data_IF_122245035665
#
_entry.id   IF_122245035665
#
_cell.length_a   1.000
_cell.length_b   1.000
_cell.length_c   1.000
_cell.angle_alpha   90.00
_cell.angle_beta   90.00
_cell.angle_gamma   90.00
#
_symmetry.space_group_name_H-M   'P 1'
#
loop_
_entity.id
_entity.type
_entity.pdbx_description
1 polymer ?
#
# COMPACT_ATOMS: atom_id res chain seq x y z
N UNK A 1 30.88 -22.09 -19.05
CA UNK A 1 32.21 -21.85 -19.79
C UNK A 1 33.53 -21.07 -18.92
N UNK A 2 34.68 -21.69 -19.65
CA UNK A 2 36.01 -22.19 -19.33
C UNK A 2 36.98 -20.58 -19.21
N UNK A 3 36.86 -20.04 -17.87
CA UNK A 3 37.58 -18.52 -18.03
C UNK A 3 39.21 -19.03 -17.48
N UNK A 4 39.60 -19.95 -17.61
CA UNK A 4 41.12 -20.92 -17.59
C UNK A 4 41.99 -19.78 -18.71
N UNK A 5 42.91 -19.36 -17.91
CA UNK A 5 43.61 -18.23 -18.96
C UNK A 5 43.25 -16.94 -19.53
N UNK A 6 42.37 -16.67 -19.04
CA UNK A 6 41.98 -15.34 -19.37
C UNK A 6 42.53 -13.80 -18.44
N UNK A 7 43.05 -13.20 -18.68
CA UNK A 7 43.81 -11.96 -17.98
C UNK A 7 42.55 -10.76 -17.49
N UNK A 8 41.10 -10.98 -18.38
CA UNK A 8 40.45 -10.21 -17.85
C UNK A 8 39.74 -9.65 -16.55
N UNK A 9 40.02 -8.94 -16.13
CA UNK A 9 39.12 -8.84 -14.57
C UNK A 9 37.47 -8.63 -15.01
N UNK A 10 37.01 -9.70 -14.15
CA UNK A 10 35.22 -9.94 -14.88
C UNK A 10 34.43 -9.17 -13.89
N UNK A 11 33.54 -8.26 -13.91
CA UNK A 11 32.77 -7.72 -12.90
C UNK A 11 31.31 -8.10 -12.55
N UNK A 12 30.63 -8.99 -11.92
CA UNK A 12 29.45 -9.23 -11.89
C UNK A 12 29.01 -8.40 -10.76
N UNK A 13 27.36 -7.89 -11.32
CA UNK A 13 26.49 -6.69 -10.80
C UNK A 13 25.16 -7.38 -11.04
N UNK A 14 24.27 -6.83 -9.64
CA UNK A 14 23.06 -7.95 -10.05
C UNK A 14 22.52 -8.87 -10.10
N UNK A 15 23.69 -9.54 -9.34
CA UNK A 15 22.97 -11.50 -9.25
C UNK A 15 22.20 -11.33 -8.19
N UNK A 16 20.60 -12.28 -8.62
CA UNK A 16 19.60 -12.33 -7.99
C UNK A 16 19.18 -13.37 -7.75
N UNK A 17 18.93 -14.19 -6.43
CA UNK A 17 18.47 -15.39 -6.73
C UNK A 17 17.27 -15.37 -6.21
N UNK A 18 16.22 -15.83 -6.25
CA UNK A 18 15.12 -15.91 -6.12
C UNK A 18 14.46 -17.49 -5.81
N UNK A 19 13.79 -17.67 -4.60
CA UNK A 19 13.71 -19.00 -4.51
C UNK A 19 12.24 -19.12 -5.24
N UNK A 20 11.88 -19.68 -6.19
CA UNK A 20 10.89 -19.97 -7.33
C UNK A 20 9.84 -21.56 -6.39
N UNK A 21 8.92 -20.98 -5.37
CA UNK A 21 8.05 -21.75 -4.98
C UNK A 21 7.33 -22.15 -5.98
N UNK A 22 6.93 -23.85 -6.12
CA UNK A 22 6.26 -24.54 -7.04
C UNK A 22 4.99 -23.19 -6.71
N UNK A 23 4.07 -22.41 -7.64
CA UNK A 23 2.65 -22.02 -7.40
C UNK A 23 1.77 -22.92 -6.95
N UNK A 24 1.17 -22.95 -6.14
CA UNK A 24 -0.41 -23.93 -5.60
C UNK A 24 -1.07 -22.42 -6.52
N UNK A 25 -2.11 -22.96 -7.63
CA UNK A 25 -3.03 -22.50 -8.67
C UNK A 25 -3.87 -21.93 -7.67
N UNK A 26 -4.06 -22.26 -6.59
CA UNK A 26 -5.10 -21.59 -5.56
C UNK A 26 -4.64 -20.66 -4.72
N UNK A 27 -3.03 -20.54 -4.49
CA UNK A 27 -2.22 -19.55 -3.51
C UNK A 27 -2.33 -18.15 -4.32
N UNK A 28 -3.16 -17.04 -3.52
CA UNK A 28 -3.77 -15.78 -4.19
C UNK A 28 -2.30 -14.97 -3.24
N UNK A 29 -1.58 -14.81 -4.70
CA UNK A 29 -0.49 -13.73 -4.12
C UNK A 29 -0.86 -13.10 -2.43
N UNK A 30 -0.01 -13.22 -1.53
CA UNK A 30 -0.45 -12.21 -0.70
C UNK A 30 -0.10 -10.57 -0.81
N UNK A 31 -0.92 -10.01 -1.11
CA UNK A 31 -0.63 -8.60 -1.08
C UNK A 31 0.69 -7.92 0.16
N UNK A 32 1.33 -7.15 -0.14
CA UNK A 32 2.36 -6.56 0.98
C UNK A 32 2.44 -4.89 0.77
N UNK A 33 3.10 -3.85 1.80
CA UNK A 33 3.17 -2.88 1.69
C UNK A 33 4.20 -2.11 0.14
N UNK A 34 3.72 -1.62 -0.89
CA UNK A 34 4.91 -1.05 -1.91
C UNK A 34 5.94 -0.43 -1.61
N UNK A 35 7.27 -0.15 -2.13
CA UNK A 35 8.16 0.22 -1.58
C UNK A 35 8.36 1.80 -1.82
N UNK A 36 7.22 2.21 -1.71
CA UNK A 36 7.10 3.67 -1.52
C UNK A 36 6.35 4.05 -0.03
N UNK A 37 5.86 2.88 0.91
CA UNK A 37 5.10 2.77 1.79
C UNK A 37 3.87 2.41 1.23
N UNK A 38 3.51 2.88 0.33
CA UNK A 38 1.51 2.81 -0.08
C UNK A 38 1.20 1.40 -0.22
N UNK A 39 0.09 1.44 0.63
CA UNK A 39 -0.84 -0.13 0.75
C UNK A 39 -1.72 -0.06 -0.12
N UNK A 40 -2.14 0.85 -0.73
CA UNK A 40 -2.76 0.93 -1.72
C UNK A 40 -2.20 0.64 -3.19
N UNK A 41 -2.54 -0.09 -4.42
CA UNK A 41 -1.80 -0.53 -5.54
C UNK A 41 -2.49 0.57 -6.46
N UNK A 42 -1.57 0.44 -7.41
CA UNK A 42 -1.89 1.64 -8.73
C UNK A 42 -3.01 2.74 -8.28
N UNK A 43 -2.48 3.07 -7.59
CA UNK A 43 -3.11 4.71 -7.17
C UNK A 43 -3.11 5.90 -8.35
N UNK A 44 -2.60 5.67 -8.56
CA UNK A 44 -2.13 6.86 -9.56
C UNK A 44 -2.73 6.46 -10.65
N UNK A 45 -3.42 5.39 -11.62
CA UNK A 45 -3.72 4.69 -12.43
C UNK A 45 -2.98 4.39 -13.84
N UNK A 46 -1.60 3.78 -13.57
CA UNK A 46 -0.83 4.06 -14.63
C UNK A 46 -0.40 2.47 -15.25
N UNK A 47 -1.23 1.65 -14.16
CA UNK A 47 -0.61 0.23 -14.37
C UNK A 47 -2.51 -0.58 -15.05
N UNK A 48 -1.62 -2.38 -15.29
CA UNK A 48 -2.86 -2.74 -15.47
C UNK A 48 -3.37 -3.14 -16.96
N UNK A 49 -4.19 -3.60 -17.50
CA UNK A 49 -5.40 -3.24 -18.67
C UNK A 49 -6.00 -1.88 -18.38
N UNK A 50 -6.51 -1.23 -19.42
CA UNK A 50 -6.82 -0.13 -19.14
C UNK A 50 -6.32 0.53 -18.17
N UNK A 51 -5.46 0.21 -17.51
CA UNK A 51 -4.31 1.74 -16.45
C UNK A 51 -5.57 1.33 -14.79
N UNK A 52 -6.18 0.13 -15.47
CA UNK A 52 -7.02 -0.23 -13.94
C UNK A 52 -6.43 -1.58 -13.06
N UNK A 53 -5.37 -1.96 -13.30
CA UNK A 53 -4.36 -2.76 -12.51
C UNK A 53 -5.25 -3.03 -11.08
N UNK A 54 -5.62 -4.06 -10.54
CA UNK A 54 -5.50 -3.91 -8.87
C UNK A 54 -6.95 -3.75 -8.67
N UNK A 55 -7.64 -2.44 -9.35
CA UNK A 55 -9.15 -2.55 -9.14
C UNK A 55 -10.41 -3.18 -9.57
N UNK A 56 -10.84 -3.33 -8.72
CA UNK A 56 -12.55 -4.06 -8.84
C UNK A 56 -12.86 -3.05 -9.03
N UNK A 57 -14.25 -2.62 -10.09
CA UNK A 57 -15.25 -1.88 -10.52
C UNK A 57 -16.61 -2.49 -10.55
N UNK A 58 -17.64 -1.99 -10.14
CA UNK A 58 -19.15 -2.27 -9.65
C UNK A 58 -19.95 -1.61 -10.02
N UNK A 59 -21.07 -1.51 -10.56
CA UNK A 59 -22.14 -0.60 -10.63
C UNK A 59 -22.10 0.36 -12.12
N UNK A 60 -21.13 0.28 -12.48
CA UNK A 60 -20.66 0.76 -14.09
C UNK A 60 -21.67 0.17 -15.26
N UNK A 61 -22.86 -0.24 -15.59
CA UNK A 61 -23.41 -0.51 -16.22
C UNK A 61 -24.15 0.09 -17.13
N UNK A 62 -24.13 1.49 -16.27
CA UNK A 62 -24.61 2.78 -17.31
C UNK A 62 -23.79 3.60 -17.50
N UNK A 63 -22.32 3.87 -16.87
CA UNK A 63 -21.73 4.50 -16.51
C UNK A 63 -20.06 4.69 -17.01
N UNK A 64 -20.00 5.38 -18.29
CA UNK A 64 -18.75 5.69 -18.57
C UNK A 64 -17.64 5.37 -18.12
N UNK A 65 -16.87 4.40 -17.74
CA UNK A 65 -15.41 4.26 -16.86
C UNK A 65 -14.01 4.19 -17.72
N UNK A 66 -13.39 4.71 -17.46
CA UNK A 66 -12.28 5.36 -18.11
C UNK A 66 -10.93 6.11 -17.67
N UNK A 67 -9.65 5.79 -17.89
CA UNK A 67 -8.40 6.27 -17.08
C UNK A 67 -8.23 7.40 -18.32
N UNK A 68 -8.36 8.57 -18.09
CA UNK A 68 -7.94 9.70 -18.98
C UNK A 68 -6.45 10.30 -18.61
N UNK A 69 -5.69 10.66 -19.76
CA UNK A 69 -4.13 11.13 -19.66
C UNK A 69 -4.30 12.65 -19.08
N UNK A 70 -3.51 13.07 -18.83
CA UNK A 70 -3.41 14.37 -18.49
C UNK A 70 -1.57 14.73 -18.01
N UNK A 71 -1.64 15.65 -18.62
CA UNK A 71 0.08 16.08 -18.07
C UNK A 71 0.86 15.72 -16.87
N UNK A 72 0.13 15.90 -15.91
CA UNK A 72 0.69 15.00 -15.23
C UNK A 72 0.83 13.78 -14.62
N UNK A 73 0.11 13.29 -15.13
CA UNK A 73 -0.19 11.54 -15.06
C UNK A 73 -1.77 11.40 -15.78
N UNK A 74 -2.21 10.93 -14.97
CA UNK A 74 -3.21 9.75 -15.17
C UNK A 74 -4.67 9.69 -14.37
N UNK A 75 -6.02 9.85 -14.65
CA UNK A 75 -6.94 9.95 -13.76
C UNK A 75 -7.88 8.75 -14.18
N UNK A 76 -8.47 8.34 -13.08
CA UNK A 76 -9.88 7.52 -13.25
C UNK A 76 -10.79 8.73 -13.19
N UNK A 77 -11.70 8.30 -14.16
CA UNK A 77 -12.69 9.18 -14.55
C UNK A 77 -14.15 8.52 -14.88
N UNK A 78 -15.27 8.40 -14.43
CA UNK A 78 -16.53 8.05 -14.01
C UNK A 78 -17.44 9.27 -14.82
N UNK A 79 -18.07 9.12 -15.66
CA UNK A 79 -19.53 9.83 -16.53
C UNK A 79 -20.37 9.24 -16.57
N UNK A 80 -21.22 9.39 -15.54
CA UNK A 80 -22.41 9.01 -15.28
C UNK A 80 -23.89 9.48 -16.43
N UNK A 81 -24.17 8.75 -16.74
CA UNK A 81 -25.30 9.28 -18.17
C UNK A 81 -27.07 9.64 -17.65
N UNK A 82 -26.87 9.54 -16.34
CA UNK A 82 -27.88 10.11 -15.53
C UNK A 82 -29.21 9.33 -15.08
N UNK A 83 -29.20 7.79 -15.76
CA UNK A 83 -29.94 6.64 -15.69
C UNK A 83 -29.40 5.44 -14.58
N UNK A 84 -28.93 5.69 -14.24
CA UNK A 84 -28.02 4.82 -12.73
C UNK A 84 -28.48 4.59 -11.64
N UNK A 85 -28.52 3.12 -11.34
CA UNK A 85 -29.73 3.14 -9.90
C UNK A 85 -28.56 3.50 -8.70
N UNK A 86 -27.50 2.91 -9.11
CA UNK A 86 -26.55 3.23 -7.92
C UNK A 86 -25.01 3.69 -8.34
N UNK A 87 -24.19 4.57 -7.59
CA UNK A 87 -23.02 4.97 -7.86
C UNK A 87 -22.00 3.93 -7.84
N UNK A 88 -20.72 4.10 -9.09
CA UNK A 88 -19.88 3.27 -9.45
C UNK A 88 -18.74 3.50 -8.22
N UNK A 89 -18.55 1.99 -8.12
CA UNK A 89 -17.48 1.92 -6.62
C UNK A 89 -16.41 1.08 -7.14
N UNK A 90 -15.36 1.57 -7.00
CA UNK A 90 -14.21 1.09 -7.19
C UNK A 90 -13.49 0.51 -5.90
N UNK A 91 -12.77 -0.63 -5.97
CA UNK A 91 -11.99 -1.14 -4.54
C UNK A 91 -11.00 -1.99 -4.94
N UNK A 92 -9.93 -1.97 -3.79
CA UNK A 92 -9.62 -3.09 -3.55
C UNK A 92 -9.18 -4.13 -2.47
N UNK A 93 -9.08 -5.46 -2.24
CA UNK A 93 -9.12 -6.40 -1.16
C UNK A 93 -8.12 -6.95 -1.13
N UNK A 94 -7.65 -7.67 -0.01
CA UNK A 94 -6.76 -8.46 1.02
C UNK A 94 -5.67 -6.95 0.76
N UNK A 95 -5.26 -5.82 1.24
CA UNK A 95 -4.68 -5.42 1.69
C UNK A 95 -3.69 -5.51 2.78
N UNK A 96 -2.28 -4.96 2.97
CA UNK A 96 -1.44 -5.41 4.19
C UNK A 96 -1.58 -4.71 5.14
N UNK A 97 -2.58 -3.54 5.45
CA UNK A 97 -2.83 -2.78 6.44
C UNK A 97 -3.13 -3.70 7.75
N UNK A 98 -3.36 -2.97 8.83
CA UNK A 98 -3.36 -3.72 9.99
C UNK A 98 -3.27 -3.12 11.18
N UNK A 99 -4.30 -3.35 12.11
CA UNK A 99 -4.24 -2.76 13.07
C UNK A 99 -3.24 -2.66 14.38
N UNK A 100 -3.17 -1.71 14.93
CA UNK A 100 -1.84 -1.23 15.93
C UNK A 100 -1.36 -0.02 15.14
N UNK A 101 -1.47 0.42 13.98
CA UNK A 101 -1.11 1.15 13.02
C UNK A 101 -1.69 1.91 12.41
N UNK A 102 -1.04 3.82 12.72
CA UNK A 102 -1.90 4.87 12.52
C UNK A 102 -1.70 4.72 11.00
N UNK A 103 -2.80 5.02 10.41
CA UNK A 103 -2.76 5.53 8.64
C UNK A 103 -3.53 6.80 8.23
N UNK A 104 -2.95 7.14 7.09
CA UNK A 104 -3.29 8.34 6.55
C UNK A 104 -3.39 7.61 5.57
N UNK A 105 -5.10 7.96 4.84
CA UNK A 105 -6.17 7.59 3.70
C UNK A 105 -5.84 9.47 3.06
N UNK A 106 -5.70 9.19 1.63
CA UNK A 106 -6.17 10.46 0.66
C UNK A 106 -6.02 9.87 -0.88
N UNK A 107 -7.23 10.99 -0.89
CA UNK A 107 -7.03 10.84 -2.79
C UNK A 107 -7.41 11.94 -3.39
N UNK A 108 -6.93 12.48 -4.44
CA UNK A 108 -7.09 13.98 -5.11
C UNK A 108 -8.65 13.37 -5.75
N UNK A 109 -9.26 14.42 -5.42
CA UNK A 109 -10.82 14.55 -6.58
C UNK A 109 -11.39 15.58 -7.47
N UNK A 110 -11.78 15.55 -8.65
CA UNK A 110 -12.54 16.73 -9.57
C UNK A 110 -13.43 16.12 -9.44
N UNK A 111 -14.66 16.79 -9.69
CA UNK A 111 -16.25 16.99 -10.19
C UNK A 111 -16.53 18.21 -10.74
N UNK A 112 -17.44 17.43 -11.76
CA UNK A 112 -18.54 18.92 -12.54
C UNK A 112 -19.64 19.41 -11.65
N UNK A 113 -20.40 18.45 -11.13
CA UNK A 113 -21.09 19.04 -10.02
C UNK A 113 -20.69 19.07 -8.59
N UNK A 114 -21.95 19.23 -7.51
CA UNK A 114 -21.96 19.21 -6.54
C UNK A 114 -21.77 17.57 -6.02
N UNK A 115 -20.83 17.12 -5.27
CA UNK A 115 -21.19 15.54 -5.30
C UNK A 115 -20.63 15.33 -3.46
N UNK A 116 -20.78 14.17 -3.76
CA UNK A 116 -20.37 13.42 -2.71
C UNK A 116 -19.49 11.98 -2.34
N UNK A 117 -18.55 12.18 -1.97
CA UNK A 117 -17.58 10.25 -2.27
C UNK A 117 -17.34 9.96 -0.90
N UNK A 118 -17.47 8.95 -0.86
CA UNK A 118 -17.49 8.04 0.34
C UNK A 118 -16.47 7.13 0.27
N UNK A 119 -15.91 6.80 1.18
CA UNK A 119 -14.61 5.77 0.93
C UNK A 119 -14.83 5.07 2.59
N UNK A 120 -14.67 3.88 2.38
CA UNK A 120 -14.53 2.62 3.49
C UNK A 120 -13.60 2.28 3.48
N UNK A 121 -12.51 2.26 4.20
CA UNK A 121 -11.66 1.50 4.64
C UNK A 121 -11.52 0.49 5.96
N UNK A 122 -12.01 -0.80 5.38
CA UNK A 122 -11.61 -2.01 6.69
C UNK A 122 -12.60 -1.68 7.53
N UNK A 123 -14.38 -1.17 7.13
CA UNK A 123 -15.16 -1.00 7.73
C UNK A 123 -15.59 -0.07 8.24
N UNK A 124 -14.46 1.47 8.30
CA UNK A 124 -14.17 3.15 8.71
C UNK A 124 -15.08 3.41 7.54
N UNK A 125 -16.00 3.92 7.55
CA UNK A 125 -16.90 5.23 6.49
C UNK A 125 -16.49 6.23 6.36
N UNK A 126 -16.38 7.06 5.66
CA UNK A 126 -15.75 8.72 5.83
C UNK A 126 -16.62 9.36 3.96
N UNK A 127 -17.05 10.31 4.17
CA UNK A 127 -17.51 11.28 3.35
C UNK A 127 -16.97 12.50 3.05
N UNK A 128 -16.71 12.45 1.91
CA UNK A 128 -16.01 13.83 1.64
C UNK A 128 -16.61 14.55 0.48
N UNK A 129 -17.45 16.20 0.76
CA UNK A 129 -18.04 16.82 -0.37
C UNK A 129 -17.45 17.52 -1.37
N UNK A 130 -17.53 17.51 -1.71
CA UNK A 130 -16.95 18.66 -3.47
C UNK A 130 -17.42 19.35 -4.06
N UNK A 131 -16.97 20.66 -4.45
CA UNK A 131 -17.97 21.08 -5.00
C UNK A 131 -17.90 21.57 -6.60
N UNK A 132 -18.87 22.02 -7.23
CA UNK A 132 -19.06 21.97 -9.01
C UNK A 132 -17.22 22.68 -9.60
N UNK A 133 -17.00 21.80 -10.11
CA UNK A 133 -15.28 22.51 -10.56
C UNK A 133 -14.58 22.49 -9.91
N UNK A 134 -14.67 22.25 -9.00
CA UNK A 134 -13.69 21.90 -8.19
C UNK A 134 -12.30 20.72 -8.24
N UNK A 135 -11.44 20.96 -8.18
CA UNK A 135 -10.19 19.94 -8.04
C UNK A 135 -9.63 19.95 -6.36
N UNK A 136 -9.76 19.00 -5.44
CA UNK A 136 -9.67 19.08 -3.87
C UNK A 136 -8.39 18.05 -3.45
N UNK A 137 -7.59 17.93 -3.04
CA UNK A 137 -6.85 16.72 -2.20
C UNK A 137 -7.89 16.39 -0.73
N UNK A 138 -8.04 15.70 -0.40
CA UNK A 138 -8.93 14.68 0.78
C UNK A 138 -8.22 14.02 1.15
N UNK A 139 -8.37 13.87 2.68
CA UNK A 139 -7.42 13.09 3.39
C UNK A 139 -8.43 12.72 5.19
N UNK A 140 -7.70 11.93 5.75
CA UNK A 140 -8.26 11.27 6.55
C UNK A 140 -7.10 10.51 7.37
N UNK A 141 -6.73 10.90 8.88
CA UNK A 141 -6.44 9.98 9.50
C UNK A 141 -6.97 8.90 10.41
N UNK A 142 -6.91 7.42 10.04
CA UNK A 142 -7.12 6.23 10.42
C UNK A 142 -6.39 5.67 12.24
N UNK A 143 -6.79 6.23 13.18
CA UNK A 143 -5.74 5.95 14.52
C UNK A 143 -5.36 4.55 14.81
N UNK A 144 -4.22 4.59 15.43
CA UNK A 144 -3.35 2.66 15.60
C UNK A 144 -4.75 1.68 16.61
N UNK A 145 -5.67 2.92 17.05
CA UNK A 145 -6.73 1.71 17.45
C UNK A 145 -7.90 1.07 17.17
N UNK A 146 -7.77 2.05 15.97
CA UNK A 146 -9.00 1.55 14.69
C UNK A 146 -8.74 0.12 14.61
N UNK A 147 -10.01 -0.42 15.21
CA UNK A 147 -10.21 -1.70 14.70
C UNK A 147 -11.07 -2.36 12.64
N UNK A 148 -10.21 -3.37 12.31
CA UNK A 148 -10.92 -3.36 10.81
C UNK A 148 -11.74 -4.55 11.07
N UNK A 149 -12.86 -4.81 10.33
CA UNK A 149 -13.42 -6.10 10.03
C UNK A 149 -12.61 -6.85 9.01
N UNK A 150 -12.29 -5.64 7.98
CA UNK A 150 -11.48 -6.64 6.83
C UNK A 150 -10.65 -5.95 6.78
N UNK A 151 -9.57 -6.28 5.27
CA UNK A 151 -8.57 -5.36 4.81
C UNK A 151 -8.76 -4.72 3.59
N UNK A 152 -9.96 -4.29 2.88
CA UNK A 152 -10.47 -4.03 2.20
C UNK A 152 -10.32 -2.52 1.90
N UNK A 153 -10.12 -1.46 0.95
CA UNK A 153 -10.60 -0.11 0.25
C UNK A 153 -11.47 -0.42 -0.49
N UNK A 154 -12.72 0.51 -0.48
CA UNK A 154 -13.50 0.86 -1.62
C UNK A 154 -14.04 2.20 -1.71
N UNK A 155 -13.91 2.99 -2.55
CA UNK A 155 -14.67 4.25 -2.78
C UNK A 155 -16.23 4.34 -3.73
N UNK A 156 -17.02 5.08 -3.29
CA UNK A 156 -18.13 5.37 -3.92
C UNK A 156 -18.05 6.82 -4.51
N UNK A 157 -17.85 6.77 -5.79
CA UNK A 157 -17.73 8.00 -6.26
C UNK A 157 -19.04 9.32 -6.64
N UNK A 158 -20.34 8.74 -5.96
CA UNK A 158 -21.24 9.83 -5.68
C UNK A 158 -22.51 9.59 -7.35
N UNK A 159 -23.27 10.40 -7.40
CA UNK A 159 -24.15 10.13 -8.67
C UNK A 159 -24.40 11.36 -9.51
N UNK A 160 -23.01 11.84 -9.74
CA UNK A 160 -23.18 13.38 -10.36
C UNK A 160 -22.61 12.45 -11.94
N UNK A 161 -22.42 13.78 -12.35
CA UNK A 161 -22.26 13.78 -14.16
C UNK A 161 -20.60 13.09 -14.32
N UNK A 162 -20.00 13.61 -13.65
CA UNK A 162 -18.42 13.71 -13.95
C UNK A 162 -17.49 13.64 -12.68
N UNK A 163 -16.96 12.45 -12.63
CA UNK A 163 -16.06 12.47 -11.11
C UNK A 163 -15.04 11.75 -12.02
N UNK A 164 -13.82 12.51 -11.31
CA UNK A 164 -12.21 12.31 -11.90
C UNK A 164 -11.72 11.99 -9.94
N UNK A 165 -10.40 10.86 -10.26
CA UNK A 165 -10.05 10.46 -8.98
C UNK A 165 -8.29 10.48 -9.27
N UNK A 166 -7.73 10.64 -8.54
CA UNK A 166 -6.39 10.08 -8.25
C UNK A 166 -5.22 10.27 -7.11
N UNK A 167 -4.49 10.06 -7.13
CA UNK A 167 -3.34 9.90 -5.71
C UNK A 167 -4.12 9.44 -4.71
N UNK A 168 -4.79 8.13 -5.30
CA UNK A 168 -5.09 7.39 -4.08
C UNK A 168 -3.78 6.98 -3.36
N UNK A 169 -3.81 7.19 -2.03
CA UNK A 169 -2.86 6.66 -1.00
C UNK A 169 -3.31 6.09 0.19
N UNK A 170 -2.75 5.09 0.87
CA UNK A 170 -3.01 4.67 2.57
C UNK A 170 -0.79 4.22 2.78
N UNK A 171 -1.09 5.21 3.60
CA UNK A 171 0.42 5.24 3.87
C UNK A 171 0.33 5.64 5.64
N UNK A 172 1.55 4.41 6.16
CA UNK A 172 1.33 4.88 7.92
C UNK A 172 1.94 5.99 8.05
N UNK A 173 1.10 7.03 9.25
CA UNK A 173 1.06 8.38 9.87
C UNK A 173 1.64 8.32 10.99
N UNK A 174 2.66 7.37 11.14
CA UNK A 174 3.63 7.42 12.39
C UNK A 174 4.95 7.93 11.97
N UNK A 175 5.95 8.70 13.19
CA UNK A 175 6.92 9.20 12.81
C UNK A 175 8.31 8.53 13.13
N UNK A 176 8.30 7.02 13.23
CA UNK A 176 8.34 5.63 13.29
C UNK A 176 8.21 5.08 12.15
N UNK A 177 7.98 5.03 10.71
CA UNK A 177 7.34 4.15 9.74
C UNK A 177 8.02 2.64 9.90
N UNK A 178 7.37 2.02 9.81
CA UNK A 178 7.09 0.53 9.57
C UNK A 178 7.84 0.02 11.57
N UNK A 179 6.89 0.73 12.06
CA UNK A 179 6.94 0.50 13.42
C UNK A 179 6.18 -1.05 14.22
N UNK A 180 5.43 -1.13 13.32
CA UNK A 180 4.36 -2.79 13.59
C UNK A 180 5.54 -3.48 12.61
N UNK A 181 6.35 -3.53 11.89
CA UNK A 181 6.92 -4.89 11.73
C UNK A 181 6.12 -5.17 10.23
N UNK A 182 5.28 -5.05 9.85
CA UNK A 182 4.59 -5.56 8.57
C UNK A 182 5.21 -5.80 7.12
N UNK A 183 6.71 -4.58 7.03
CA UNK A 183 7.45 -4.76 5.91
C UNK A 183 9.09 -5.30 6.76
N UNK A 184 8.67 -6.14 7.56
CA UNK A 184 9.84 -6.94 7.97
C UNK A 184 10.79 -5.94 9.15
N UNK A 185 11.87 -6.17 8.52
CA UNK A 185 13.36 -5.09 9.45
C UNK A 185 13.34 -3.92 8.11
N UNK A 186 12.57 -3.58 7.64
CA UNK A 186 13.11 -2.70 6.59
C UNK A 186 12.64 -1.02 6.92
N UNK A 187 14.16 -0.41 6.82
CA UNK A 187 14.88 0.81 7.57
C UNK A 187 14.78 1.02 9.17
N UNK A 188 14.73 -0.76 8.98
CA UNK A 188 15.86 -0.10 10.67
C UNK A 188 17.03 -0.88 10.38
N UNK A 189 18.34 -0.98 11.04
CA UNK A 189 19.57 -1.26 11.55
C UNK A 189 19.75 -2.01 12.09
N UNK A 190 20.19 -3.65 12.20
CA UNK A 190 20.29 -4.12 13.61
C UNK A 190 21.87 -4.56 13.81
N UNK A 191 22.45 -4.22 14.65
CA UNK A 191 23.82 -4.48 15.13
C UNK A 191 23.62 -5.30 16.28
N UNK A 192 24.56 -6.35 16.11
CA UNK A 192 24.93 -7.66 17.49
C UNK A 192 26.43 -7.21 16.76
N UNK A 193 26.66 -6.79 18.05
CA UNK A 193 28.48 -7.07 18.56
C UNK A 193 28.88 -8.49 18.10
N UNK A 194 30.33 -8.68 17.48
CA UNK A 194 31.36 -10.10 17.41
C UNK A 194 31.09 -10.79 18.47
N UNK A 195 31.03 -9.93 19.83
CA UNK A 195 31.29 -9.87 21.00
C UNK A 195 29.79 -11.52 21.47
N UNK A 196 28.93 -10.95 21.05
CA UNK A 196 27.78 -11.61 21.72
C UNK A 196 27.21 -12.28 20.43
N UNK A 197 25.92 -12.95 20.41
CA UNK A 197 25.19 -13.91 19.74
C UNK A 197 23.81 -13.58 19.83
N UNK A 198 23.05 -13.66 18.76
CA UNK A 198 21.43 -13.01 18.78
C UNK A 198 21.02 -13.48 17.42
N UNK A 199 20.03 -13.41 17.65
CA UNK A 199 19.53 -13.85 16.20
C UNK A 199 17.87 -13.04 16.23
N UNK A 200 17.28 -12.80 15.25
CA UNK A 200 16.42 -12.10 15.80
C UNK A 200 15.46 -12.11 14.26
N UNK A 201 14.06 -12.49 14.16
CA UNK A 201 13.11 -12.62 13.44
C UNK A 201 11.71 -11.81 13.54
N UNK A 202 11.22 -11.63 12.48
CA UNK A 202 9.83 -10.86 12.45
C UNK A 202 8.75 -11.98 13.06
N UNK A 203 8.32 -11.80 13.85
CA UNK A 203 7.24 -13.24 14.62
C UNK A 203 5.46 -12.59 14.31
N UNK A 204 5.12 -13.20 13.65
CA UNK A 204 3.47 -13.04 13.73
C UNK A 204 2.75 -13.26 14.61
N UNK A 205 2.50 -12.01 15.69
CA UNK A 205 1.75 -12.24 16.90
C UNK A 205 0.10 -11.70 16.93
N UNK A 206 -0.80 -13.11 16.71
CA UNK A 206 -2.78 -13.12 16.51
C UNK A 206 -2.97 -11.96 15.60
N UNK A 207 -2.93 -10.32 15.97
CA UNK A 207 -3.63 -8.96 14.92
C UNK A 207 -1.99 -8.17 14.71
N UNK A 208 -0.55 -8.16 15.21
CA UNK A 208 0.27 -7.90 14.79
C UNK A 208 1.24 -8.49 14.53
N UNK A 209 2.75 -7.72 14.14
CA UNK A 209 4.08 -8.36 13.81
C UNK A 209 4.66 -8.11 15.05
N UNK A 210 5.94 -8.62 15.28
CA UNK A 210 6.84 -8.11 16.31
C UNK A 210 8.16 -8.65 16.02
N UNK A 211 9.19 -7.85 15.96
CA UNK A 211 10.40 -8.29 15.96
C UNK A 211 10.88 -8.80 17.40
N UNK A 212 10.98 -10.51 17.33
CA UNK A 212 11.53 -10.89 18.54
C UNK A 212 13.12 -11.16 18.40
N UNK A 213 13.79 -10.80 19.22
CA UNK A 213 15.37 -11.19 19.34
C UNK A 213 15.08 -12.14 20.34
N UNK A 214 16.73 -12.90 20.27
CA UNK A 214 16.64 -14.55 20.69
C UNK A 214 18.05 -13.71 21.33
N UNK A 215 18.37 -13.69 22.50
CA UNK A 215 19.85 -13.86 22.87
C UNK A 215 20.70 -14.98 23.07
N UNK A 216 21.54 -15.72 22.82
CA UNK A 216 22.55 -16.64 23.01
C UNK A 216 23.47 -16.40 24.03
N UNK A 217 24.18 -15.37 23.84
CA UNK A 217 25.20 -14.80 24.56
C UNK A 217 24.90 -13.41 24.56
N UNK A 218 25.57 -12.84 26.21
CA UNK A 218 24.98 -11.24 25.90
C UNK A 218 26.81 -10.50 25.63
N UNK A 219 27.77 -11.26 25.54
CA UNK A 219 29.39 -10.55 25.39
C UNK A 219 29.72 -9.80 26.87
N UNK A 220 30.75 -9.12 26.70
CA UNK A 220 31.34 -8.52 27.90
C UNK A 220 30.73 -7.15 28.49
N UNK A 221 29.96 -6.55 27.54
CA UNK A 221 29.59 -5.41 27.92
C UNK A 221 27.74 -4.67 27.89
N UNK A 222 27.31 -3.58 27.84
CA UNK A 222 26.71 -3.28 27.64
C UNK A 222 26.53 -2.86 26.30
N UNK A 223 25.07 -2.48 25.32
CA UNK A 223 25.27 -2.17 24.25
C UNK A 223 25.20 -2.88 23.26
N UNK A 224 25.53 -4.56 23.22
CA UNK A 224 25.54 -5.25 22.29
C UNK A 224 25.05 -5.38 21.22
N UNK A 225 23.56 -5.26 21.62
CA UNK A 225 22.41 -5.43 20.52
C UNK A 225 22.01 -3.55 20.17
N UNK A 226 21.45 -3.60 19.04
CA UNK A 226 21.10 -2.78 19.07
C UNK A 226 20.08 -2.33 18.05
N UNK A 227 19.07 -2.29 17.97
CA UNK A 227 18.18 -1.23 16.78
C UNK A 227 17.45 0.14 16.81
N UNK A 228 18.10 0.47 15.46
CA UNK A 228 17.82 1.95 15.15
C UNK A 228 17.34 1.95 13.24
N UNK A 229 16.76 3.14 14.05
CA UNK A 229 16.16 3.57 12.34
C UNK A 229 16.45 5.09 12.64
N UNK A 230 17.15 5.71 11.22
CA UNK A 230 17.35 6.88 10.76
C UNK A 230 15.60 7.57 10.08
N UNK A 231 14.81 8.43 11.05
CA UNK A 231 14.58 9.23 11.22
C UNK A 231 14.17 10.36 9.88
#
# INVERSE_FOLDING_TARGET
>A
SDLKGSTADICISNVSVKRTKKADPNEKEKKTVLANGNYVYNGSFQEGDKHLGYWNISNAENADVTVTPFSDGRRFKVTMSGNEKSAVVMSQEELAFATGTPYKFSFTATSDADNTITANIGGHVYTFDIKAGETKDFAVELPSDAQYVNHNISITLGMQKTTLLDNVSLVENALIKNGSFNDGTTGYTIYVDSSAKASYVVDSLKDNNALAVTIKDTGDRIGKYRLSRKI
#
